data_IF_163129976583
#
_entry.id   IF_163129976583
#
_cell.length_a   1.000
_cell.length_b   1.000
_cell.length_c   1.000
_cell.angle_alpha   90.00
_cell.angle_beta   90.00
_cell.angle_gamma   90.00
#
_symmetry.space_group_name_H-M   'P 1'
#
loop_
_entity.id
_entity.type
_entity.pdbx_description
1 polymer ?
#
# COMPACT_ATOMS: atom_id res chain seq x y z
N UNK A 1 -24.12 29.15 -2.32
CA UNK A 1 -23.07 28.54 -1.15
C UNK A 1 -23.44 26.85 -0.95
N UNK A 2 -22.66 26.05 -1.32
CA UNK A 2 -23.15 24.63 -1.16
C UNK A 2 -22.20 24.08 -0.45
N UNK A 3 -22.56 24.02 0.89
CA UNK A 3 -21.83 23.20 1.70
C UNK A 3 -21.97 21.77 1.68
N UNK A 4 -21.64 20.97 0.83
CA UNK A 4 -21.48 19.42 0.81
C UNK A 4 -21.08 18.87 1.91
N UNK A 5 -21.96 18.51 2.33
CA UNK A 5 -21.83 17.23 3.35
C UNK A 5 -20.74 16.27 3.09
N UNK A 6 -19.36 17.11 3.95
CA UNK A 6 -18.78 14.88 3.80
C UNK A 6 -18.86 14.24 4.05
N UNK A 7 -19.34 13.39 3.18
CA UNK A 7 -19.96 11.63 3.39
C UNK A 7 -19.03 11.06 3.83
N UNK A 8 -19.26 10.81 5.24
CA UNK A 8 -18.20 9.64 5.68
C UNK A 8 -17.45 8.26 4.73
N UNK A 9 -16.47 8.57 4.30
CA UNK A 9 -15.93 7.11 3.49
C UNK A 9 -15.42 6.49 4.75
N UNK A 10 -15.94 5.35 5.27
CA UNK A 10 -14.90 4.40 6.20
C UNK A 10 -13.28 4.58 5.46
N UNK A 11 -12.93 4.47 6.16
CA UNK A 11 -11.14 3.91 6.48
C UNK A 11 -11.08 2.64 5.72
N UNK A 12 -9.98 2.44 5.07
CA UNK A 12 -9.74 1.19 4.30
C UNK A 12 -9.23 0.10 5.39
N UNK A 13 -10.11 -0.81 5.82
CA UNK A 13 -10.02 -1.97 6.39
C UNK A 13 -8.77 -2.99 6.01
N UNK A 14 -8.25 -3.67 6.67
CA UNK A 14 -7.20 -5.13 5.85
C UNK A 14 -8.60 -6.14 6.58
N UNK A 15 -9.06 -6.93 5.31
CA UNK A 15 -9.58 -7.91 5.68
C UNK A 15 -7.96 -9.65 6.00
N UNK A 16 -7.81 -9.78 4.60
CA UNK A 16 -6.86 -10.37 4.81
C UNK A 16 -5.33 -10.73 4.69
N UNK A 17 -3.79 -10.78 4.78
CA UNK A 17 -2.78 -10.73 3.65
C UNK A 17 -2.59 -12.33 3.12
N UNK A 18 -2.44 -12.42 1.64
CA UNK A 18 -2.00 -13.71 1.04
C UNK A 18 -0.52 -13.37 0.51
N UNK A 19 0.34 -14.34 0.56
CA UNK A 19 1.88 -14.69 -0.04
C UNK A 19 1.24 -14.87 -1.51
N UNK A 20 1.62 -14.27 -2.24
CA UNK A 20 1.61 -14.28 -3.97
C UNK A 20 3.34 -15.11 -4.53
N UNK A 21 3.45 -16.12 -4.42
CA UNK A 21 4.64 -17.15 -5.02
C UNK A 21 5.44 -16.44 -4.00
N UNK A 22 6.76 -16.53 -4.40
CA UNK A 22 8.42 -15.77 -3.41
C UNK A 22 8.31 -14.56 -3.54
N UNK A 23 7.89 -13.66 -4.60
CA UNK A 23 7.68 -11.98 -4.77
C UNK A 23 7.51 -10.83 -4.50
N UNK A 24 5.74 -11.28 -4.12
CA UNK A 24 4.75 -10.33 -3.18
C UNK A 24 4.10 -11.03 -2.88
N UNK A 25 3.08 -9.44 -2.07
CA UNK A 25 2.06 -9.97 -0.79
C UNK A 25 0.62 -9.72 -1.75
N UNK A 26 -0.44 -9.80 -1.52
CA UNK A 26 -1.81 -9.43 -1.94
C UNK A 26 -2.40 -9.20 -0.97
N UNK A 27 -2.81 -8.00 -1.12
CA UNK A 27 -3.46 -7.28 0.85
C UNK A 27 -5.09 -7.38 0.06
N UNK A 28 -6.15 -7.58 1.12
CA UNK A 28 -7.61 -7.79 0.64
C UNK A 28 -7.73 -6.43 1.67
N UNK A 29 -8.75 -5.59 0.64
CA UNK A 29 -9.38 -4.55 1.38
C UNK A 29 -10.99 -4.34 1.77
N UNK A 30 -11.42 -4.03 2.67
CA UNK A 30 -12.93 -4.20 2.44
C UNK A 30 -13.78 -3.07 1.72
N UNK A 31 -12.88 -2.18 0.99
CA UNK A 31 -13.61 -0.53 0.55
C UNK A 31 -13.39 -1.26 -1.03
N UNK A 32 -13.77 -2.00 -1.26
CA UNK A 32 -14.03 -2.49 -3.15
C UNK A 32 -12.65 -2.35 -3.79
N UNK A 33 -11.63 -1.92 -3.58
CA UNK A 33 -10.32 -1.67 -4.61
C UNK A 33 -9.37 -2.89 -4.29
N UNK A 34 -10.02 -3.75 -4.05
CA UNK A 34 -9.48 -5.00 -3.35
C UNK A 34 -8.75 -6.01 -4.17
N UNK A 35 -7.64 -5.73 -5.08
CA UNK A 35 -6.78 -6.14 -5.06
C UNK A 35 -4.68 -6.54 -5.33
N UNK A 36 -4.83 -5.15 -4.73
CA UNK A 36 -3.06 -4.58 -4.92
C UNK A 36 -2.11 -5.75 -4.75
N UNK A 37 -1.63 -6.55 -6.14
CA UNK A 37 -0.26 -7.34 -5.14
C UNK A 37 0.69 -6.08 -5.03
N UNK A 38 1.36 -6.72 -4.36
CA UNK A 38 2.40 -5.21 -3.39
C UNK A 38 3.87 -6.18 -4.00
N UNK A 39 4.86 -6.30 -4.45
CA UNK A 39 5.85 -6.58 -4.50
C UNK A 39 7.27 -5.99 -3.64
N UNK A 40 8.04 -7.22 -3.06
CA UNK A 40 8.86 -7.13 -1.86
C UNK A 40 9.38 -5.88 -2.21
N UNK A 41 10.19 -5.61 -3.58
CA UNK A 41 10.59 -4.40 -3.96
C UNK A 41 9.96 -3.01 -3.68
N UNK A 42 8.59 -2.83 -4.09
CA UNK A 42 7.98 -1.78 -3.81
C UNK A 42 7.92 -1.95 -2.28
N UNK A 43 7.40 -2.69 -1.42
CA UNK A 43 7.32 -2.85 -0.14
C UNK A 43 8.55 -1.86 0.57
N UNK A 44 9.63 -2.75 -0.10
CA UNK A 44 11.26 -1.65 0.73
C UNK A 44 11.34 -0.11 0.15
N UNK A 45 10.94 0.14 -1.35
CA UNK A 45 10.53 1.42 -1.80
C UNK A 45 9.86 2.42 -0.99
N UNK A 46 9.05 2.28 -0.01
CA UNK A 46 7.96 2.77 0.57
C UNK A 46 8.10 2.85 2.25
N UNK A 47 9.33 1.43 2.80
CA UNK A 47 9.61 1.26 3.87
C UNK A 47 10.76 2.23 4.68
N UNK A 48 10.32 3.08 5.43
CA UNK A 48 11.33 4.13 6.08
C UNK A 48 11.98 3.61 6.76
N UNK A 49 12.58 2.34 6.80
CA UNK A 49 13.93 1.86 8.07
C UNK A 49 14.98 2.24 7.14
N UNK A 50 15.78 2.03 8.54
CA UNK A 50 17.46 2.74 8.22
C UNK A 50 18.42 1.62 7.10
N UNK A 51 18.10 1.01 6.95
CA UNK A 51 18.60 -0.31 6.00
C UNK A 51 18.26 -0.08 4.48
N UNK A 52 17.02 0.01 4.58
CA UNK A 52 15.72 0.52 3.05
C UNK A 52 16.65 1.61 2.57
N UNK A 53 16.47 2.76 3.48
CA UNK A 53 16.69 3.98 3.19
C UNK A 53 18.48 4.23 2.57
N UNK A 54 18.91 3.72 3.29
CA UNK A 54 20.50 3.32 2.97
C UNK A 54 20.77 2.66 1.55
N UNK A 55 19.78 1.90 1.06
CA UNK A 55 19.98 0.83 0.21
C UNK A 55 19.12 1.62 -1.65
N UNK A 56 18.08 2.24 -1.17
CA UNK A 56 17.18 3.02 -2.61
C UNK A 56 18.07 3.76 -3.15
N UNK A 57 18.50 3.73 -4.07
CA UNK A 57 19.11 4.08 -5.16
C UNK A 57 18.35 5.86 -5.49
N UNK A 58 19.12 6.89 -5.66
CA UNK A 58 18.85 8.08 -5.55
C UNK A 58 17.67 7.97 -6.78
N UNK A 59 16.48 8.46 -6.76
CA UNK A 59 15.74 8.33 -7.82
C UNK A 59 15.97 9.06 -8.64
N UNK A 60 16.68 9.28 -9.93
CA UNK A 60 16.70 10.17 -10.91
C UNK A 60 15.44 10.63 -11.44
N UNK A 61 15.03 11.77 -11.16
CA UNK A 61 14.16 12.45 -11.75
C UNK A 61 13.96 13.09 -12.83
#
# INVERSE_FOLDING_TARGET
PATAFQMYKPGPKMLNVEPVGSYAIRIYLYVGHSSGIYSWDHLRDLCSCGECVSTRQPRVT
#
